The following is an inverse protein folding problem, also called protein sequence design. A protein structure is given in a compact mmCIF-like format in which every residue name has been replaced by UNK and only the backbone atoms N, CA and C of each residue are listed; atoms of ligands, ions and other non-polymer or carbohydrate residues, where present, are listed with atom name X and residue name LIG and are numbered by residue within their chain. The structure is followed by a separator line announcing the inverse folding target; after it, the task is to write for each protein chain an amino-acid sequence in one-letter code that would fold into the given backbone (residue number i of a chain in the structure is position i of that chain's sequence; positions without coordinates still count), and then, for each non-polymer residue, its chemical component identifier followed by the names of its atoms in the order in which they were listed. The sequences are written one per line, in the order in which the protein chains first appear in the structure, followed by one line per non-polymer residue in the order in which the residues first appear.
data_IF_827269090237
#
_entry.id   IF_827269090237
#
_cell.length_a   1.000
_cell.length_b   1.000
_cell.length_c   1.000
_cell.angle_alpha   90.00
_cell.angle_beta   90.00
_cell.angle_gamma   90.00
#
_symmetry.space_group_name_H-M   'P 1'
#
loop_
_entity.id
_entity.type
_entity.pdbx_description
1 polymer ?
#
# COMPACT_ATOMS: atom_id res chain seq x y z
N UNK A 1 -70.07 -24.21 40.71
CA UNK A 1 -71.00 -25.02 40.31
C UNK A 1 -71.47 -25.06 38.86
N UNK A 2 -70.67 -26.51 38.02
CA UNK A 2 -70.49 -27.48 38.00
C UNK A 2 -70.10 -27.76 37.22
N UNK A 3 -69.47 -29.16 37.67
CA UNK A 3 -69.39 -30.09 36.53
C UNK A 3 -69.44 -30.48 35.19
N UNK A 4 -68.39 -31.85 34.53
CA UNK A 4 -68.00 -32.86 34.89
C UNK A 4 -67.07 -32.95 33.88
N UNK A 5 -66.25 -33.97 34.00
CA UNK A 5 -65.60 -35.21 33.49
C UNK A 5 -66.66 -36.16 33.02
N UNK A 6 -66.36 -37.07 32.16
CA UNK A 6 -65.51 -38.24 31.92
C UNK A 6 -64.81 -38.38 30.37
N UNK A 7 -63.90 -39.19 30.59
CA UNK A 7 -63.91 -41.16 29.93
C UNK A 7 -62.49 -40.98 28.65
N UNK A 8 -62.23 -41.81 29.75
CA UNK A 8 -60.94 -42.80 28.56
C UNK A 8 -61.13 -43.29 27.65
N UNK A 9 -60.65 -43.54 26.22
CA UNK A 9 -60.17 -44.88 26.13
C UNK A 9 -58.77 -44.90 25.43
N UNK A 10 -58.72 -46.24 25.43
CA UNK A 10 -57.56 -46.93 25.50
C UNK A 10 -57.56 -47.92 23.95
N UNK A 11 -55.96 -47.52 23.04
CA UNK A 11 -55.84 -47.97 22.36
C UNK A 11 -54.94 -48.35 21.14
N UNK A 12 -53.44 -48.70 21.39
CA UNK A 12 -52.72 -50.72 21.08
C UNK A 12 -51.81 -50.04 21.15
N UNK A 13 -50.45 -50.67 21.23
CA UNK A 13 -49.55 -51.13 20.33
C UNK A 13 -49.35 -50.99 19.33
N UNK A 14 -48.09 -50.15 18.50
CA UNK A 14 -47.66 -50.66 17.53
C UNK A 14 -45.93 -50.35 17.36
N UNK A 15 -45.36 -51.65 17.72
CA UNK A 15 -43.89 -51.70 17.41
C UNK A 15 -43.41 -51.74 16.17
N UNK A 16 -43.10 -50.62 15.87
CA UNK A 16 -42.56 -50.93 14.17
C UNK A 16 -40.84 -50.13 14.79
N UNK A 17 -39.80 -51.17 14.82
CA UNK A 17 -38.72 -51.70 14.31
C UNK A 17 -38.35 -50.30 13.14
N UNK A 18 -37.64 -49.51 13.65
CA UNK A 18 -37.00 -48.69 12.34
C UNK A 18 -35.38 -48.99 12.67
N UNK A 19 -34.96 -49.66 11.87
CA UNK A 19 -33.47 -49.83 11.72
C UNK A 19 -32.73 -48.73 11.13
N UNK A 20 -31.72 -48.14 11.92
CA UNK A 20 -31.07 -47.03 11.41
C UNK A 20 -30.00 -47.40 11.03
N UNK A 21 -29.34 -47.36 9.88
CA UNK A 21 -28.67 -47.38 8.80
C UNK A 21 -28.08 -46.15 9.06
N UNK A 22 -26.92 -45.96 10.02
CA UNK A 22 -26.13 -44.61 9.81
C UNK A 22 -25.36 -44.82 8.28
N UNK A 23 -25.63 -43.38 7.77
CA UNK A 23 -24.80 -43.03 6.81
C UNK A 23 -24.01 -42.24 7.04
N UNK A 24 -22.50 -42.80 7.23
CA UNK A 24 -21.28 -42.07 7.42
C UNK A 24 -20.99 -41.29 6.55
N UNK A 25 -21.19 -39.72 6.15
CA UNK A 25 -21.11 -38.89 5.39
C UNK A 25 -19.81 -38.16 6.03
N UNK A 26 -18.29 -39.40 4.90
CA UNK A 26 -17.47 -38.77 4.89
C UNK A 26 -17.26 -37.16 4.93
N UNK A 27 -17.02 -36.25 5.70
CA UNK A 27 -16.87 -34.82 5.27
C UNK A 27 -15.39 -35.06 4.71
N UNK A 28 -15.62 -34.59 3.24
CA UNK A 28 -14.31 -34.32 2.67
C UNK A 28 -13.62 -32.88 3.10
N UNK A 29 -12.86 -32.93 3.56
CA UNK A 29 -12.14 -31.46 3.70
C UNK A 29 -11.65 -30.87 2.30
N UNK A 30 -11.82 -30.03 1.74
CA UNK A 30 -12.34 -29.64 0.92
C UNK A 30 -10.68 -28.27 1.32
N UNK A 31 -9.52 -28.82 1.14
CA UNK A 31 -8.15 -28.37 1.15
C UNK A 31 -8.21 -26.96 0.23
N UNK A 32 -8.90 -25.69 1.42
CA UNK A 32 -8.58 -24.22 0.19
C UNK A 32 -7.59 -25.01 -0.52
N UNK A 33 -6.98 -24.51 -1.68
CA UNK A 33 -5.14 -24.20 -2.25
C UNK A 33 -4.84 -22.78 -1.90
N UNK A 34 -3.68 -23.20 -0.95
CA UNK A 34 -2.94 -21.82 -0.93
C UNK A 34 -3.13 -21.18 -1.94
N UNK A 35 -3.07 -20.10 -1.93
CA UNK A 35 -3.33 -19.04 -2.97
C UNK A 35 -1.54 -18.56 -3.17
N UNK A 36 -1.25 -19.29 -4.07
CA UNK A 36 0.18 -18.81 -5.01
C UNK A 36 -0.09 -17.69 -5.45
N UNK A 37 0.48 -16.83 -4.80
CA UNK A 37 0.44 -15.28 -5.10
C UNK A 37 1.01 -15.09 -6.25
N UNK A 38 0.32 -15.45 -7.47
CA UNK A 38 0.39 -14.44 -8.57
C UNK A 38 1.09 -13.26 -8.46
N UNK A 39 2.69 -13.27 -8.65
CA UNK A 39 3.51 -11.87 -8.41
C UNK A 39 2.66 -10.76 -9.63
N UNK A 40 1.91 -9.81 -9.40
CA UNK A 40 1.25 -8.97 -10.33
C UNK A 40 2.89 -8.41 -11.05
N UNK A 41 2.78 -7.57 -11.98
CA UNK A 41 3.23 -6.97 -12.96
C UNK A 41 4.01 -6.10 -12.06
N UNK A 42 3.34 -5.01 -11.66
CA UNK A 42 3.89 -4.13 -11.57
C UNK A 42 4.61 -4.59 -9.51
N UNK A 43 4.20 -5.62 -8.50
CA UNK A 43 5.61 -6.06 -7.92
C UNK A 43 6.91 -6.12 -8.27
N UNK A 44 6.70 -6.69 -9.34
CA UNK A 44 7.92 -7.68 -10.44
C UNK A 44 8.73 -6.01 -10.69
N UNK A 45 7.89 -5.32 -11.30
CA UNK A 45 9.09 -3.88 -11.86
C UNK A 45 9.58 -3.10 -10.35
N UNK A 46 8.58 -2.91 -9.21
CA UNK A 46 8.78 -2.22 -8.41
C UNK A 46 10.07 -2.94 -7.65
N UNK A 47 10.35 -4.12 -7.27
CA UNK A 47 11.41 -4.90 -6.90
C UNK A 47 12.38 -4.15 -7.52
N UNK A 48 12.68 -4.20 -8.78
CA UNK A 48 13.93 -3.36 -9.61
C UNK A 48 14.50 -1.42 -8.70
N UNK A 49 13.51 -1.03 -8.29
CA UNK A 49 13.34 0.27 -7.35
C UNK A 49 13.94 0.06 -5.82
N UNK A 50 14.06 -1.07 -5.65
CA UNK A 50 14.34 -1.49 -4.06
C UNK A 50 15.80 -1.52 -4.07
N UNK A 51 16.18 -1.04 -3.02
CA UNK A 51 17.80 -1.09 -2.73
C UNK A 51 18.13 -2.45 -2.01
N UNK A 52 18.82 -2.81 -2.01
CA UNK A 52 20.15 -3.83 -1.75
C UNK A 52 19.51 -4.13 -0.36
N UNK A 53 19.86 -4.71 0.38
CA UNK A 53 20.10 -4.94 2.01
C UNK A 53 18.59 -4.68 2.68
N UNK A 54 17.67 -4.41 1.89
CA UNK A 54 16.55 -4.13 2.69
C UNK A 54 15.98 -5.27 2.99
N UNK A 55 14.70 -5.35 3.54
CA UNK A 55 14.26 -6.62 4.07
C UNK A 55 12.53 -6.00 4.57
N UNK A 56 11.50 -6.79 4.13
CA UNK A 56 10.11 -6.39 4.91
C UNK A 56 9.92 -6.34 6.10
N UNK A 57 9.44 -4.79 6.72
CA UNK A 57 9.87 -4.62 8.10
C UNK A 57 8.33 -4.55 8.45
N UNK A 58 7.24 -4.64 7.59
CA UNK A 58 5.57 -4.78 8.11
C UNK A 58 5.12 -4.50 6.63
N UNK A 59 3.77 -4.91 6.72
CA UNK A 59 2.49 -4.71 5.57
C UNK A 59 0.91 -4.65 6.33
N UNK A 60 0.00 -4.23 5.52
CA UNK A 60 -1.05 -3.56 6.16
C UNK A 60 -2.11 -3.40 5.07
N UNK A 61 -3.35 -3.26 5.32
CA UNK A 61 -4.09 -3.21 4.46
C UNK A 61 -4.52 -1.56 4.68
N UNK A 62 -4.45 -0.47 3.40
CA UNK A 62 -4.98 0.21 2.90
C UNK A 62 -5.93 0.49 2.40
N UNK A 63 -6.60 1.94 2.33
CA UNK A 63 -7.34 2.36 1.53
C UNK A 63 -7.27 3.71 1.16
N UNK A 64 -7.09 4.01 -0.53
CA UNK A 64 -6.40 4.69 -1.22
C UNK A 64 -7.40 5.76 -2.07
N UNK A 65 -8.16 6.63 -1.22
CA UNK A 65 -9.55 7.44 -2.12
C UNK A 65 -10.67 6.32 -2.22
N UNK A 66 -10.90 5.47 -1.25
CA UNK A 66 -11.49 4.68 -1.23
C UNK A 66 -11.84 3.49 -1.94
N UNK A 67 -10.42 2.78 -2.73
CA UNK A 67 -9.97 1.96 -3.43
C UNK A 67 -9.14 0.78 -2.69
N UNK A 68 -9.46 0.06 -2.21
CA UNK A 68 -8.39 -1.00 -1.70
C UNK A 68 -7.30 -1.60 -1.83
N UNK A 69 -6.36 -1.31 -1.12
CA UNK A 69 -5.02 -1.45 -1.04
C UNK A 69 -3.83 -1.90 -0.50
N UNK A 70 -3.03 -2.18 -0.48
CA UNK A 70 -1.73 -2.94 0.72
C UNK A 70 -0.79 -2.20 0.20
N UNK A 71 -0.19 -1.64 1.56
CA UNK A 71 0.95 -0.96 2.35
C UNK A 71 2.11 -2.16 2.74
N UNK A 72 3.20 -2.07 1.42
CA UNK A 72 4.57 -2.89 2.03
C UNK A 72 5.60 -2.02 2.27
N UNK A 73 5.85 -2.03 3.86
CA UNK A 73 7.17 -1.56 4.14
C UNK A 73 8.52 -2.11 4.11
N UNK A 74 9.41 -1.65 3.39
CA UNK A 74 11.13 -2.27 3.84
C UNK A 74 11.47 -1.58 4.55
N UNK A 75 12.82 -2.39 5.62
CA UNK A 75 13.51 -1.45 6.17
C UNK A 75 14.97 -1.81 5.86
N UNK A 76 15.98 -1.16 6.24
CA UNK A 76 17.48 -1.89 5.86
C UNK A 76 17.78 -2.94 7.03
N UNK A 77 18.44 -4.09 6.57
CA UNK A 77 18.68 -5.21 7.05
C UNK A 77 19.25 -5.19 8.24
N UNK A 78 20.29 -4.49 8.40
CA UNK A 78 21.50 -3.83 9.32
C UNK A 78 20.85 -3.05 10.15
N UNK A 79 19.36 -2.37 10.17
CA UNK A 79 18.75 -1.57 11.43
C UNK A 79 19.02 -0.36 11.71
N UNK A 80 19.90 -0.11 10.51
CA UNK A 80 20.21 1.69 10.09
C UNK A 80 18.96 2.41 10.21
N UNK A 81 18.71 3.51 10.75
CA UNK A 81 17.88 4.22 10.84
C UNK A 81 16.58 3.85 10.95
N UNK A 82 16.11 2.35 10.60
CA UNK A 82 14.92 1.64 10.83
C UNK A 82 13.61 2.69 11.82
N UNK A 83 12.83 2.15 11.59
CA UNK A 83 11.26 2.94 12.16
C UNK A 83 10.79 4.06 11.26
N UNK A 84 9.40 4.43 11.33
CA UNK A 84 8.91 5.74 11.14
C UNK A 84 9.53 7.01 11.29
N UNK A 85 9.66 7.40 10.26
CA UNK A 85 10.73 8.86 9.73
C UNK A 85 12.11 8.06 9.30
N UNK A 86 12.49 6.99 9.29
CA UNK A 86 13.88 6.91 9.20
C UNK A 86 13.88 6.35 7.20
N UNK A 87 14.88 5.29 7.25
CA UNK A 87 15.54 4.89 5.49
C UNK A 87 14.17 3.67 5.55
N UNK A 88 13.82 3.65 4.49
CA UNK A 88 13.05 2.88 3.54
C UNK A 88 12.56 2.91 2.70
N UNK A 89 12.23 1.31 1.98
CA UNK A 89 11.15 1.23 0.63
C UNK A 89 9.83 1.29 1.03
N UNK A 90 9.03 2.16 0.82
CA UNK A 90 7.28 1.68 0.89
C UNK A 90 6.85 1.59 -1.08
N UNK A 91 5.79 1.11 -0.66
CA UNK A 91 5.26 0.71 -1.62
C UNK A 91 3.33 0.58 -1.23
N UNK A 92 2.71 1.46 -2.13
CA UNK A 92 1.29 1.23 -2.21
C UNK A 92 0.54 0.31 -3.52
N UNK A 93 -0.23 -0.86 -3.50
CA UNK A 93 -0.66 -1.41 -4.84
C UNK A 93 -1.95 -1.79 -3.99
N UNK A 94 -2.92 -1.24 -4.99
CA UNK A 94 -4.14 -1.72 -4.86
C UNK A 94 -4.00 -3.31 -5.42
N UNK A 95 -5.48 -3.13 -4.74
CA UNK A 95 -5.92 -4.91 -5.16
C UNK A 95 -5.83 -5.44 -6.35
N UNK A 96 -6.88 -4.64 -7.73
CA UNK A 96 -5.83 -4.94 -8.94
C UNK A 96 -4.61 -4.96 -9.65
N UNK A 97 -3.48 -4.68 -8.58
CA UNK A 97 -2.34 -4.43 -8.71
C UNK A 97 -1.55 -3.37 -9.54
N UNK A 98 -2.71 -2.75 -9.77
CA UNK A 98 -2.39 -0.96 -10.01
C UNK A 98 -0.90 -0.22 -9.00
N UNK A 99 0.09 -0.11 -9.52
CA UNK A 99 0.83 0.89 -8.48
C UNK A 99 0.47 2.18 -8.37
N UNK A 100 -0.52 2.51 -7.02
CA UNK A 100 -0.66 3.82 -6.35
C UNK A 100 0.48 4.35 -6.00
N UNK A 101 1.73 4.36 -5.41
CA UNK A 101 3.06 4.79 -5.26
C UNK A 101 4.05 4.07 -4.62
N UNK A 102 4.99 4.77 -4.61
CA UNK A 102 6.63 3.66 -3.65
C UNK A 102 7.17 5.15 -3.32
N UNK A 103 7.78 5.11 -2.27
CA UNK A 103 8.80 5.87 -1.71
C UNK A 103 10.10 5.36 -1.39
N UNK A 104 11.18 5.55 -2.01
CA UNK A 104 12.62 5.59 -1.64
C UNK A 104 13.30 6.39 -0.72
N UNK A 105 12.90 6.19 0.88
CA UNK A 105 13.63 7.60 1.77
C UNK A 105 15.32 6.82 1.91
N UNK A 106 16.82 7.18 1.55
CA UNK A 106 17.72 6.67 1.83
C UNK A 106 18.56 7.64 2.31
N UNK A 107 19.27 7.50 3.36
CA UNK A 107 20.69 8.77 3.77
C UNK A 107 21.13 8.92 2.63
N UNK A 108 22.17 8.25 1.73
CA UNK A 108 22.58 8.01 0.34
C UNK A 108 22.17 8.95 -0.43
N UNK A 109 21.14 9.54 -0.45
CA UNK A 109 20.90 10.34 -1.49
C UNK A 109 20.85 11.97 -0.62
N UNK A 110 21.34 11.99 0.72
CA UNK A 110 21.30 13.07 0.98
C UNK A 110 22.58 14.35 0.50
N UNK A 111 22.67 15.71 0.40
CA UNK A 111 23.62 16.71 0.00
C UNK A 111 24.54 15.97 -1.47
N UNK A 112 23.60 15.43 -2.33
CA UNK A 112 24.18 15.61 -3.97
C UNK A 112 23.88 16.77 -4.64
N UNK A 113 23.97 16.91 -5.70
CA UNK A 113 23.91 17.51 -7.14
C UNK A 113 22.34 16.96 -7.26
N UNK A 114 21.44 17.75 -7.08
CA UNK A 114 19.89 17.34 -8.25
C UNK A 114 20.00 17.44 -9.28
N UNK A 115 19.12 16.19 -10.30
CA UNK A 115 19.20 16.06 -11.76
C UNK A 115 19.00 17.74 -12.12
N UNK A 116 19.25 17.90 -13.15
CA UNK A 116 18.56 19.26 -13.79
C UNK A 116 17.02 18.77 -14.64
N UNK A 117 16.10 20.36 -14.82
CA UNK A 117 14.72 19.59 -14.98
C UNK A 117 14.43 18.82 -15.97
N UNK A 118 15.41 18.55 -17.16
CA UNK A 118 15.52 18.47 -18.68
C UNK A 118 15.58 16.51 -18.30
N UNK A 119 16.86 16.68 -17.41
CA UNK A 119 16.95 15.54 -16.99
C UNK A 119 15.91 14.83 -15.93
N UNK A 120 15.59 15.11 -15.16
CA UNK A 120 14.33 14.88 -14.26
C UNK A 120 13.17 14.49 -15.02
N UNK A 121 12.66 15.46 -16.02
CA UNK A 121 11.41 14.93 -16.71
C UNK A 121 11.52 14.03 -17.49
N UNK A 122 12.71 13.49 -18.35
CA UNK A 122 13.32 12.52 -19.11
C UNK A 122 13.31 10.80 -18.11
N UNK A 123 13.66 10.97 -16.58
CA UNK A 123 13.52 10.12 -16.25
C UNK A 123 12.07 9.57 -15.70
N UNK A 124 12.09 10.88 -15.13
CA UNK A 124 10.13 10.67 -14.96
C UNK A 124 9.33 9.96 -16.07
N UNK A 125 9.38 10.16 -17.43
CA UNK A 125 8.91 9.63 -18.35
C UNK A 125 9.11 8.72 -18.90
N UNK A 126 10.10 8.20 -18.85
CA UNK A 126 11.11 6.64 -18.85
C UNK A 126 10.06 5.66 -17.47
N UNK A 127 10.28 6.46 -16.60
CA UNK A 127 9.37 5.26 -15.35
C UNK A 127 8.27 5.15 -15.85
N UNK A 128 7.45 6.10 -16.15
CA UNK A 128 5.87 6.39 -16.65
C UNK A 128 5.52 5.21 -17.57
N UNK A 129 6.33 5.56 -18.61
CA UNK A 129 6.05 4.21 -19.55
C UNK A 129 6.37 2.82 -19.09
N UNK A 130 7.28 2.64 -18.25
CA UNK A 130 7.45 1.27 -17.60
C UNK A 130 6.81 0.72 -16.36
N UNK A 131 6.32 1.74 -15.23
CA UNK A 131 5.43 1.26 -14.26
C UNK A 131 4.02 1.79 -13.95
N UNK A 132 3.55 2.74 -15.26
CA UNK A 132 2.23 3.31 -15.14
C UNK A 132 1.65 3.87 -16.26
N UNK A 133 2.03 3.02 -17.73
CA UNK A 133 1.73 3.54 -19.22
C UNK A 133 0.24 4.14 -19.10
N UNK A 134 -0.76 3.95 -18.25
CA UNK A 134 -2.10 4.44 -18.21
C UNK A 134 -2.08 5.58 -18.08
N UNK A 135 -1.36 6.20 -17.98
CA UNK A 135 -1.34 7.44 -17.46
C UNK A 135 -0.85 8.69 -18.62
N UNK A 136 -0.13 8.12 -19.53
CA UNK A 136 0.38 8.82 -20.29
C UNK A 136 -0.34 9.53 -21.10
N UNK A 137 -1.56 8.93 -21.56
CA UNK A 137 -2.46 9.89 -22.94
C UNK A 137 -3.76 10.85 -21.86
N UNK A 138 -3.14 11.13 -20.70
CA UNK A 138 -4.16 11.73 -19.90
C UNK A 138 -2.82 12.92 -19.47
N UNK A 139 -1.82 12.40 -18.96
CA UNK A 139 -1.30 13.52 -18.66
C UNK A 139 -0.48 14.97 -18.96
N UNK A 140 -0.62 15.86 -18.31
CA UNK A 140 0.22 17.28 -18.36
C UNK A 140 1.01 17.52 -17.44
N UNK A 141 2.75 17.73 -17.68
CA UNK A 141 3.32 18.47 -16.95
C UNK A 141 2.93 19.86 -16.61
N UNK A 142 3.12 20.30 -15.12
CA UNK A 142 2.64 21.31 -14.57
C UNK A 142 3.57 22.48 -14.02
N UNK A 143 4.76 21.25 -13.46
CA UNK A 143 5.82 22.29 -12.96
C UNK A 143 6.78 21.36 -12.47
N UNK A 144 8.56 21.48 -12.67
CA UNK A 144 9.41 20.61 -12.20
C UNK A 144 10.39 21.45 -11.29
N UNK A 145 10.13 21.29 -10.04
CA UNK A 145 11.06 22.27 -8.85
C UNK A 145 11.58 21.23 -7.80
N UNK A 146 12.86 21.34 -7.49
CA UNK A 146 13.23 20.80 -6.30
C UNK A 146 12.12 20.37 -4.77
N UNK A 147 12.45 19.61 -4.35
CA UNK A 147 11.10 18.97 -3.53
C UNK A 147 12.09 18.41 -2.17
N UNK A 148 11.38 18.66 -0.91
CA UNK A 148 11.60 18.09 0.44
C UNK A 148 11.06 17.08 1.05
N UNK A 149 11.81 15.67 1.26
CA UNK A 149 10.90 15.08 1.90
C UNK A 149 12.07 14.43 3.32
N UNK A 150 11.06 14.50 4.42
CA UNK A 150 12.05 14.56 5.75
C UNK A 150 12.97 12.77 6.03
N UNK A 151 13.90 12.83 6.40
CA UNK A 151 14.62 11.68 6.73
C UNK A 151 15.07 11.81 8.42
N UNK A 152 14.75 11.26 9.40
CA UNK A 152 15.18 11.26 10.83
C UNK A 152 16.65 10.22 10.71
N UNK A 153 17.81 10.34 11.36
CA UNK A 153 18.53 9.76 11.43
C UNK A 153 19.04 9.46 12.71
N UNK A 154 19.76 8.31 13.10
CA UNK A 154 20.38 8.10 14.79
C UNK A 154 21.75 7.73 14.43
N UNK A 155 23.03 8.84 14.83
CA UNK A 155 24.19 8.65 14.35
C UNK A 155 25.05 8.69 15.81
N UNK A 156 25.69 7.90 16.06
CA UNK A 156 26.12 8.34 17.48
C UNK A 156 25.26 8.22 18.83
N UNK A 157 23.99 7.92 18.87
CA UNK A 157 23.70 7.85 20.21
C UNK A 157 22.59 9.05 20.22
N UNK A 158 22.63 9.93 19.04
CA UNK A 158 21.55 11.44 18.66
C UNK A 158 21.04 11.06 17.79
N UNK A 159 19.49 11.55 17.37
CA UNK A 159 19.14 11.82 16.39
C UNK A 159 18.54 13.05 16.19
N UNK A 160 18.56 13.17 14.36
CA UNK A 160 19.02 14.33 14.05
C UNK A 160 17.82 14.62 12.40
N UNK A 161 17.19 15.11 12.79
CA UNK A 161 16.50 15.42 11.15
C UNK A 161 17.38 15.83 10.23
N UNK A 162 17.27 15.57 9.03
CA UNK A 162 17.57 15.88 7.77
C UNK A 162 16.03 16.10 6.76
N UNK A 163 16.78 16.80 5.52
CA UNK A 163 16.29 16.87 4.49
C UNK A 163 16.68 16.29 3.29
N UNK A 164 16.48 15.31 2.27
CA UNK A 164 16.43 14.54 1.37
C UNK A 164 15.85 15.34 0.46
N UNK A 165 16.28 16.04 -0.42
CA UNK A 165 15.77 16.88 -1.78
C UNK A 165 15.50 16.43 -3.13
N UNK A 166 14.93 16.27 -4.00
CA UNK A 166 14.73 15.21 -5.10
C UNK A 166 14.50 16.25 -5.87
N UNK A 167 14.17 15.94 -7.26
CA UNK A 167 13.60 17.19 -8.17
C UNK A 167 12.27 16.49 -8.45
N UNK A 168 10.92 17.49 -8.23
CA UNK A 168 9.46 16.80 -8.53
C UNK A 168 9.29 17.37 -9.63
N UNK A 169 8.92 16.13 -10.61
CA UNK A 169 7.96 16.47 -12.04
C UNK A 169 6.52 16.23 -11.24
N UNK A 170 5.94 17.43 -11.40
CA UNK A 170 4.26 16.88 -10.79
C UNK A 170 3.75 17.84 -12.30
N UNK A 171 2.68 16.55 -11.97
CA UNK A 171 1.73 16.26 -13.40
C UNK A 171 0.31 16.27 -12.69
N UNK A 172 -0.71 16.72 -13.99
CA UNK A 172 -2.09 16.33 -13.80
C UNK A 172 -2.92 15.66 -14.93
N UNK A 173 -3.52 14.69 -14.49
CA UNK A 173 -4.19 13.85 -15.88
C UNK A 173 -5.75 14.39 -15.97
N UNK A 174 -5.54 14.87 -17.26
CA UNK A 174 -6.03 15.52 -17.66
C UNK A 174 -7.83 15.10 -17.83
N UNK A 175 -8.10 13.73 -17.81
CA UNK A 175 -9.35 12.89 -18.06
C UNK A 175 -10.11 13.20 -16.77
N UNK A 176 -9.42 12.77 -15.52
CA UNK A 176 -10.05 12.91 -14.57
C UNK A 176 -9.52 14.20 -13.85
N UNK A 177 -8.57 14.67 -13.48
CA UNK A 177 -8.53 15.89 -13.17
C UNK A 177 -7.27 15.71 -11.67
N UNK A 178 -6.76 14.42 -11.63
CA UNK A 178 -6.09 13.64 -10.40
C UNK A 178 -5.17 14.53 -10.69
N UNK A 179 -3.67 14.43 -9.68
CA UNK A 179 -2.40 14.84 -9.48
C UNK A 179 -2.38 13.84 -10.02
N UNK A 180 -0.23 13.65 -10.26
CA UNK A 180 0.53 12.84 -10.03
C UNK A 180 2.23 13.49 -9.99
N UNK A 181 2.66 12.62 -9.08
CA UNK A 181 4.51 13.28 -9.33
C UNK A 181 5.40 12.28 -8.98
N UNK A 182 6.23 12.27 -9.96
CA UNK A 182 7.38 11.62 -9.98
C UNK A 182 8.63 12.20 -9.28
N UNK A 183 9.45 12.12 -8.63
CA UNK A 183 10.48 12.54 -7.81
C UNK A 183 11.70 11.70 -7.80
N UNK A 184 12.77 12.20 -8.81
CA UNK A 184 13.78 12.12 -9.32
C UNK A 184 15.15 12.50 -7.89
N UNK A 185 15.43 11.42 -7.32
CA UNK A 185 16.94 11.91 -6.68
C UNK A 185 18.04 12.48 -7.43
N UNK A 186 18.74 12.34 -6.30
CA UNK A 186 20.46 12.74 -6.41
C UNK A 186 21.00 11.75 -7.35
N UNK A 187 20.90 10.22 -7.02
CA UNK A 187 21.53 9.48 -7.80
C UNK A 187 20.13 9.01 -9.14
N UNK A 188 20.02 9.97 -10.03
CA UNK A 188 18.93 10.11 -11.02
C UNK A 188 18.50 8.76 -11.50
N UNK A 189 17.63 8.17 -10.01
CA UNK A 189 16.37 7.10 -9.93
C UNK A 189 15.25 7.62 -9.54
N UNK A 190 14.04 7.18 -9.89
CA UNK A 190 13.20 7.79 -9.02
C UNK A 190 13.54 7.45 -7.44
N UNK A 191 13.08 8.56 -6.79
CA UNK A 191 12.86 8.65 -5.55
C UNK A 191 11.44 8.39 -4.97
N UNK A 192 10.37 8.94 -5.18
CA UNK A 192 9.09 9.02 -4.98
C UNK A 192 8.12 8.55 -5.57
N UNK A 193 6.88 8.13 -6.02
CA UNK A 193 6.27 7.96 -6.85
C UNK A 193 4.65 7.86 -6.20
N UNK A 194 3.74 8.61 -6.40
CA UNK A 194 2.39 8.63 -6.34
C UNK A 194 1.32 9.11 -7.62
N UNK A 195 0.24 8.68 -7.60
CA UNK A 195 -0.98 8.75 -8.77
C UNK A 195 -2.26 8.56 -7.93
N UNK A 196 -3.06 9.55 -8.53
CA UNK A 196 -4.46 9.62 -8.49
C UNK A 196 -4.81 10.48 -6.90
N UNK A 197 -3.74 11.58 -7.22
CA UNK A 197 -4.28 12.36 -6.04
C UNK A 197 -5.30 13.63 -5.93
N UNK A 198 -6.54 13.30 -5.30
CA UNK A 198 -7.25 14.11 -5.46
C UNK A 198 -7.10 15.28 -4.26
N UNK A 199 -6.97 16.89 -4.64
CA UNK A 199 -6.67 17.63 -4.02
C UNK A 199 -8.23 18.63 -3.74
N UNK A 200 -8.03 19.02 -2.61
CA UNK A 200 -9.07 19.98 -1.83
C UNK A 200 -8.83 21.16 -2.10
N UNK A 201 -9.55 22.13 -3.22
CA UNK A 201 -9.31 23.41 -3.38
C UNK A 201 -9.25 24.43 -3.06
N UNK A 202 -10.20 24.30 -1.44
CA UNK A 202 -10.56 25.04 -0.05
C UNK A 202 -10.64 24.13 0.83
N UNK A 203 -9.67 24.51 2.24
CA UNK A 203 -8.97 25.28 2.58
C UNK A 203 -7.30 24.84 1.73
N UNK A 204 -7.30 23.83 0.37
CA UNK A 204 -6.34 24.08 -0.54
C UNK A 204 -5.05 22.64 0.04
N UNK A 205 -5.51 21.28 0.45
CA UNK A 205 -4.82 20.36 0.85
C UNK A 205 -5.18 19.05 0.39
N UNK A 206 -4.40 18.23 0.11
CA UNK A 206 -4.80 16.76 -0.15
C UNK A 206 -5.69 16.10 0.63
N UNK A 207 -6.30 15.51 -0.42
CA UNK A 207 -7.70 14.48 0.33
C UNK A 207 -7.33 13.38 -0.06
N UNK A 208 -6.57 12.66 -0.66
CA UNK A 208 -6.39 11.65 -0.82
C UNK A 208 -5.50 11.24 0.45
N UNK A 209 -5.27 9.69 1.16
CA UNK A 209 -4.48 9.17 2.31
C UNK A 209 -3.22 9.25 1.64
N UNK A 210 -2.39 9.88 2.72
CA UNK A 210 -0.66 9.79 2.87
C UNK A 210 0.10 8.38 3.27
N UNK A 211 -0.34 7.31 2.52
CA UNK A 211 0.46 6.33 2.99
C UNK A 211 1.71 6.00 2.83
N UNK A 212 2.27 6.84 2.32
CA UNK A 212 3.96 6.69 1.94
C UNK A 212 4.68 7.72 2.43
N UNK A 213 3.99 8.46 3.53
CA UNK A 213 5.17 9.61 4.75
C UNK A 213 4.33 9.41 6.10
N UNK A 214 5.87 9.03 6.41
CA UNK A 214 5.50 8.80 7.91
C UNK A 214 5.49 9.53 8.84
N UNK A 215 5.03 11.01 8.66
CA UNK A 215 4.80 12.02 9.47
C UNK A 215 3.37 11.18 9.30
N UNK A 216 2.66 11.22 8.61
CA UNK A 216 0.96 11.15 8.50
C UNK A 216 0.74 10.02 8.88
N UNK A 217 1.59 8.22 9.20
CA UNK A 217 1.45 7.46 9.33
C UNK A 217 1.61 7.96 11.18
N UNK A 218 2.55 8.31 11.62
CA UNK A 218 2.72 8.89 12.95
C UNK A 218 1.35 9.57 13.51
N UNK A 219 0.71 10.73 12.55
CA UNK A 219 0.07 11.31 12.98
C UNK A 219 -1.68 10.53 12.87
N UNK A 220 -1.95 9.59 12.05
CA UNK A 220 -3.19 8.69 12.59
C UNK A 220 -2.82 7.48 13.48
N UNK A 221 -1.57 7.22 14.15
CA UNK A 221 -1.81 6.81 15.10
C UNK A 221 -0.84 4.98 14.57
N UNK A 222 -0.60 4.78 13.29
CA UNK A 222 -0.52 3.49 12.74
C UNK A 222 1.21 3.25 13.17
N UNK A 223 1.55 1.72 13.36
CA UNK A 223 3.04 1.37 13.86
C UNK A 223 2.96 0.51 13.02
N UNK A 224 4.42 0.08 12.68
CA UNK A 224 4.90 -0.61 11.53
C UNK A 224 5.00 -2.43 12.33
N UNK A 225 4.22 -3.29 11.66
CA UNK A 225 4.44 -4.54 12.48
C UNK A 225 3.17 -5.13 12.60
N UNK A 226 1.90 -4.65 12.46
CA UNK A 226 0.23 -5.12 12.93
C UNK A 226 -0.55 -5.38 11.62
N UNK A 227 -0.48 -6.69 11.60
CA UNK A 227 -1.30 -7.28 10.22
C UNK A 227 -2.50 -7.98 11.20
#
# INVERSE_FOLDING_TARGET
MPHRCPLAALAALGLVAVTATANMAQAETKATPAATGSAHPAAATIGAFMPAGYREAGRRTAVVDGEAAELVRYERADGRNAALGGEHFSTVIADDGRLKGFARIDLDLVRHPLPTREEAQAIAMDFLREAAPDLLPGMRISWIDPHDEPLRVTRKGRTEDLTLTGMKVKMRNQADGLWMWVIVGADRKVMVFERDIHWISFPGRRGTEKWLHDAWLVEKGYSLGQS
#
